data_IF_190694840292
#
_entry.id   IF_190694840292
#
_cell.length_a   1.000
_cell.length_b   1.000
_cell.length_c   1.000
_cell.angle_alpha   90.00
_cell.angle_beta   90.00
_cell.angle_gamma   90.00
#
_symmetry.space_group_name_H-M   'P 1'
#
loop_
_entity.id
_entity.type
_entity.pdbx_description
1 polymer ?
#
# COMPACT_ATOMS: atom_id res chain seq x y z
N UNK A 1 -18.51 -4.89 -15.19
CA UNK A 1 -18.54 -6.07 -14.35
C UNK A 1 -17.43 -6.31 -13.23
N UNK A 2 -16.42 -5.95 -14.04
CA UNK A 2 -15.03 -5.87 -13.28
C UNK A 2 -14.84 -5.20 -12.03
N UNK A 3 -15.21 -3.79 -12.45
CA UNK A 3 -14.87 -2.54 -11.77
C UNK A 3 -15.72 -2.66 -10.19
N UNK A 4 -17.09 -3.07 -10.76
CA UNK A 4 -18.18 -3.45 -9.42
C UNK A 4 -17.42 -3.95 -8.50
N UNK A 5 -17.06 -5.53 -9.21
CA UNK A 5 -15.74 -6.06 -8.13
C UNK A 5 -15.09 -6.08 -7.15
N UNK A 6 -14.52 -4.83 -8.01
CA UNK A 6 -13.30 -4.13 -7.41
C UNK A 6 -13.84 -3.08 -6.37
N UNK A 7 -14.84 -1.88 -6.04
CA UNK A 7 -15.37 -1.13 -5.44
C UNK A 7 -16.19 -2.39 -4.41
N UNK A 8 -16.56 -3.52 -4.65
CA UNK A 8 -17.11 -4.50 -3.78
C UNK A 8 -16.07 -4.77 -2.63
N UNK A 9 -14.88 -5.38 -2.78
CA UNK A 9 -13.24 -5.84 -2.41
C UNK A 9 -13.02 -4.47 -1.56
N UNK A 10 -13.19 -2.88 -2.34
CA UNK A 10 -12.71 -2.14 -1.90
C UNK A 10 -13.59 -1.97 -0.08
N UNK A 11 -14.94 -1.82 -0.45
CA UNK A 11 -16.14 -1.42 0.86
C UNK A 11 -15.16 -2.92 1.75
N UNK A 12 -15.50 -4.05 1.54
CA UNK A 12 -14.91 -5.04 2.57
C UNK A 12 -13.57 -4.45 3.04
N UNK A 13 -12.32 -4.76 2.51
CA UNK A 13 -11.53 -4.28 3.18
C UNK A 13 -11.55 -3.19 3.97
N UNK A 14 -12.04 -2.03 3.67
CA UNK A 14 -12.24 -0.86 4.30
C UNK A 14 -13.23 -0.78 5.86
N UNK A 15 -13.94 -2.23 5.97
CA UNK A 15 -14.68 -2.34 6.82
C UNK A 15 -13.77 -3.09 7.79
N UNK A 16 -12.93 -3.83 7.24
CA UNK A 16 -11.74 -5.46 7.59
C UNK A 16 -10.73 -4.35 8.02
N UNK A 17 -10.34 -3.58 7.84
CA UNK A 17 -8.92 -2.77 7.96
C UNK A 17 -8.58 -2.33 9.67
N UNK A 18 -9.58 -1.64 10.43
CA UNK A 18 -9.65 -1.20 11.81
C UNK A 18 -9.41 -2.88 12.44
N UNK A 19 -10.36 -3.57 12.23
CA UNK A 19 -10.33 -4.95 12.80
C UNK A 19 -8.93 -5.89 12.66
N UNK A 20 -8.00 -5.72 11.62
CA UNK A 20 -7.14 -6.35 11.20
C UNK A 20 -5.91 -5.60 11.39
N UNK A 21 -5.92 -3.81 12.10
CA UNK A 21 -4.93 -2.95 11.96
C UNK A 21 -5.06 -3.82 14.11
N UNK A 22 -5.94 -3.55 14.66
CA UNK A 22 -5.80 -3.94 15.61
C UNK A 22 -5.10 -5.21 16.07
N UNK A 23 -5.33 -6.42 15.18
CA UNK A 23 -4.97 -7.85 15.30
C UNK A 23 -3.63 -7.55 15.10
N UNK A 24 -3.14 -7.05 14.20
CA UNK A 24 -1.88 -7.64 13.01
C UNK A 24 -0.98 -6.20 13.64
N UNK A 25 -1.06 -5.27 14.48
CA UNK A 25 -0.25 -4.50 15.12
C UNK A 25 1.14 -5.13 15.89
N UNK A 26 2.16 -5.12 14.70
CA UNK A 26 3.48 -4.94 15.70
C UNK A 26 4.41 -3.65 16.32
N UNK A 27 4.61 -3.58 16.99
CA UNK A 27 5.31 -2.54 18.34
C UNK A 27 4.56 -1.59 17.94
N UNK A 28 3.19 -1.05 17.61
CA UNK A 28 2.22 -0.06 17.09
C UNK A 28 2.38 0.49 15.64
N UNK A 29 3.06 -0.48 15.10
CA UNK A 29 3.24 -0.30 13.62
C UNK A 29 2.35 -1.44 12.75
N UNK A 30 1.34 -0.38 12.25
CA UNK A 30 0.00 -1.56 11.12
C UNK A 30 0.64 -1.93 10.09
N UNK A 31 0.24 -3.45 9.35
CA UNK A 31 0.40 -3.28 7.91
C UNK A 31 -1.04 -2.95 7.12
N UNK A 32 -0.22 -2.23 5.77
CA UNK A 32 -1.20 -1.43 4.85
C UNK A 32 -1.53 -2.47 3.87
N UNK A 33 -3.06 -2.83 4.30
CA UNK A 33 -4.16 -3.98 3.35
C UNK A 33 -4.27 -3.35 2.64
N UNK A 34 -4.53 -1.81 1.90
CA UNK A 34 -4.90 -1.56 1.09
C UNK A 34 -4.08 -1.35 -0.48
N UNK A 35 -2.40 -0.85 0.02
CA UNK A 35 -1.22 -1.00 -0.26
C UNK A 35 -1.43 -2.30 -1.22
N UNK A 36 -1.11 -3.23 -0.25
CA UNK A 36 -0.97 -4.69 -0.70
C UNK A 36 -1.78 -5.17 -1.51
N UNK A 37 -3.28 -4.61 -1.48
CA UNK A 37 -4.33 -5.04 -3.06
C UNK A 37 -4.30 -4.08 -3.85
N UNK A 38 -3.89 -3.35 -3.99
CA UNK A 38 -3.13 -2.29 -4.98
C UNK A 38 -2.28 -3.26 -6.12
N UNK A 39 -1.27 -3.82 -5.22
CA UNK A 39 -0.24 -4.17 -5.60
C UNK A 39 -0.55 -5.56 -6.77
N UNK A 40 -1.41 -6.21 -5.85
CA UNK A 40 -1.84 -7.24 -6.95
C UNK A 40 -3.01 -7.19 -7.34
N UNK A 41 -3.68 -6.41 -7.82
CA UNK A 41 -4.83 -5.27 -8.43
C UNK A 41 -3.80 -5.09 -9.90
N UNK A 42 -2.66 -4.44 -9.50
CA UNK A 42 -2.17 -3.88 -10.64
C UNK A 42 -1.62 -5.02 -11.04
N UNK A 43 -0.92 -6.03 -10.72
CA UNK A 43 -0.09 -6.77 -11.25
C UNK A 43 -1.00 -8.06 -12.32
N UNK A 44 -2.58 -8.29 -11.15
CA UNK A 44 -3.21 -9.46 -12.47
C UNK A 44 -3.71 -8.70 -13.44
N UNK A 45 -4.36 -7.36 -13.01
CA UNK A 45 -5.34 -6.42 -13.94
C UNK A 45 -5.01 -5.67 -14.78
N UNK A 46 -3.66 -5.33 -14.75
CA UNK A 46 -3.31 -4.54 -15.75
C UNK A 46 -3.10 -2.90 -15.23
N UNK A 47 -2.45 -1.65 -15.93
CA UNK A 47 -2.35 -0.97 -15.68
C UNK A 47 -3.35 -0.15 -15.24
N UNK A 48 -4.26 0.18 -15.85
CA UNK A 48 -5.65 0.76 -16.38
C UNK A 48 -6.56 1.01 -15.03
N UNK A 49 -6.48 -1.02 -14.59
CA UNK A 49 -6.89 -1.14 -13.81
C UNK A 49 -6.30 -0.58 -12.10
N UNK A 50 -4.81 -0.96 -12.12
CA UNK A 50 -4.13 -0.73 -10.68
C UNK A 50 -4.14 0.87 -10.75
N UNK A 51 -4.14 1.83 -11.93
CA UNK A 51 -4.06 2.97 -11.51
C UNK A 51 -5.56 3.60 -10.94
N UNK A 52 -6.87 3.39 -11.57
CA UNK A 52 -8.22 3.64 -10.91
C UNK A 52 -8.38 3.31 -10.14
N UNK A 53 -8.10 1.81 -9.65
CA UNK A 53 -7.79 1.47 -8.22
C UNK A 53 -6.96 1.95 -6.72
N UNK A 54 -6.00 2.30 -7.38
CA UNK A 54 -4.94 2.80 -6.87
C UNK A 54 -6.01 4.19 -6.28
N UNK A 55 -6.02 5.17 -6.95
CA UNK A 55 -7.34 6.38 -6.84
C UNK A 55 -8.08 6.42 -6.09
N UNK A 56 -8.93 5.33 -5.92
CA UNK A 56 -10.02 5.12 -5.14
C UNK A 56 -9.64 4.62 -3.66
N UNK A 57 -8.57 3.79 -3.63
CA UNK A 57 -8.76 3.32 -2.45
C UNK A 57 -7.88 4.01 -1.81
N UNK A 58 -6.73 4.78 -2.21
CA UNK A 58 -6.09 5.79 -1.87
C UNK A 58 -7.04 7.15 -1.43
N UNK A 59 -8.24 7.42 -1.90
CA UNK A 59 -8.24 8.47 -1.32
C UNK A 59 -9.36 7.93 0.16
N UNK A 60 -9.76 6.64 -0.03
CA UNK A 60 -10.51 5.99 0.93
C UNK A 60 -9.80 5.92 1.86
N UNK A 61 -7.96 5.67 1.83
CA UNK A 61 -7.23 5.71 2.94
C UNK A 61 -6.71 7.12 2.87
N UNK A 62 -6.97 8.03 2.60
CA UNK A 62 -6.59 9.67 3.33
C UNK A 62 -7.69 9.77 3.74
N UNK A 63 -8.96 9.77 3.49
CA UNK A 63 -9.99 9.90 4.57
C UNK A 63 -10.27 8.92 6.00
N UNK A 64 -9.37 7.74 5.75
CA UNK A 64 -9.49 7.09 7.21
C UNK A 64 -8.34 7.16 8.12
N UNK A 65 -7.11 7.54 7.53
CA UNK A 65 -6.21 8.15 8.48
C UNK A 65 -5.75 9.27 8.87
N UNK A 66 -6.62 10.35 7.89
CA UNK A 66 -7.01 11.92 8.13
C UNK A 66 -5.35 12.49 7.84
N UNK A 67 -4.57 12.22 7.33
CA UNK A 67 -2.87 12.75 7.42
C UNK A 67 -3.49 14.21 6.12
N UNK A 68 -2.45 13.94 4.87
CA UNK A 68 -2.74 14.77 3.94
C UNK A 68 -3.86 14.33 2.91
N UNK A 69 -4.72 14.64 2.16
CA UNK A 69 -6.10 14.36 1.73
C UNK A 69 -5.15 14.79 -0.10
N UNK A 70 -5.07 13.27 -0.15
CA UNK A 70 -4.58 13.05 -1.69
C UNK A 70 -3.21 12.51 -2.06
N UNK A 71 -2.20 12.17 -0.56
CA UNK A 71 -1.07 11.57 -0.77
C UNK A 71 -1.17 10.34 -1.17
N UNK A 72 -1.70 9.87 -0.63
CA UNK A 72 -2.05 8.41 -0.96
C UNK A 72 -2.89 7.89 -1.66
N UNK A 73 -3.82 8.74 -2.32
CA UNK A 73 -4.64 8.77 -3.76
C UNK A 73 -3.61 8.51 -4.69
N UNK A 74 -2.23 9.94 -4.59
CA UNK A 74 -1.27 9.82 -5.69
C UNK A 74 0.04 8.17 -5.21
N UNK A 75 0.33 8.52 -4.57
CA UNK A 75 0.91 7.18 -3.81
C UNK A 75 0.84 5.94 -4.56
N UNK A 76 -0.52 5.73 -4.18
CA UNK A 76 -1.30 4.27 -4.82
C UNK A 76 -1.63 4.40 -6.14
N UNK A 77 -1.91 5.48 -6.93
CA UNK A 77 -1.73 5.45 -8.03
C UNK A 77 -0.72 4.84 -8.84
N UNK A 78 0.63 5.56 -8.52
CA UNK A 78 1.69 5.33 -8.98
C UNK A 78 2.16 3.39 -8.49
N UNK A 79 2.04 3.25 -7.17
CA UNK A 79 2.02 1.85 -7.45
C UNK A 79 1.30 0.42 -7.96
N UNK A 80 -0.06 0.95 -8.27
CA UNK A 80 -1.02 0.06 -8.99
C UNK A 80 -0.32 -0.22 -10.96
N UNK A 81 -0.07 1.17 -11.24
CA UNK A 81 0.47 1.29 -12.16
C UNK A 81 2.16 0.47 -12.54
N UNK A 82 3.17 0.70 -11.33
CA UNK A 82 4.43 0.11 -11.37
C UNK A 82 4.37 -1.60 -10.95
N UNK A 83 3.26 -1.72 -10.54
CA UNK A 83 2.91 -3.09 -10.10
C UNK A 83 2.92 -3.57 -11.66
N UNK A 84 1.82 -3.53 -12.20
CA UNK A 84 1.47 -4.04 -13.90
C UNK A 84 2.82 -3.67 -14.78
N UNK A 85 3.58 -2.87 -14.86
CA UNK A 85 4.62 -2.97 -15.57
C UNK A 85 6.00 -3.66 -15.10
N UNK A 86 5.66 -4.27 -13.51
CA UNK A 86 6.53 -5.43 -12.92
C UNK A 86 6.19 -6.85 -13.68
N UNK A 87 4.47 -6.92 -13.45
CA UNK A 87 3.64 -7.92 -14.20
C UNK A 87 4.19 -7.98 -15.82
N UNK A 88 4.53 -7.35 -16.57
CA UNK A 88 4.34 -7.47 -17.95
C UNK A 88 6.00 -7.83 -17.69
N UNK A 89 6.95 -7.38 -17.15
CA UNK A 89 8.12 -8.15 -17.29
C UNK A 89 8.39 -9.26 -16.88
N UNK A 90 7.45 -10.05 -15.86
CA UNK A 90 7.34 -11.53 -15.20
C UNK A 90 6.26 -12.64 -16.01
N UNK A 91 5.72 -11.54 -17.42
CA UNK A 91 4.72 -12.42 -18.06
C UNK A 91 3.85 -12.94 -17.33
N UNK A 92 3.18 -12.39 -15.99
CA UNK A 92 1.80 -12.27 -15.84
C UNK A 92 1.98 -13.69 -14.83
N UNK A 93 3.22 -14.22 -14.05
CA UNK A 93 3.54 -15.40 -13.12
C UNK A 93 3.84 -15.26 -12.28
N UNK A 94 2.48 -15.51 -10.90
CA UNK A 94 2.77 -15.17 -9.87
C UNK A 94 3.57 -15.99 -9.09
N UNK A 95 5.06 -15.41 -8.57
CA UNK A 95 5.94 -15.66 -7.94
C UNK A 95 5.94 -15.03 -6.20
N UNK A 96 5.72 -15.78 -5.47
CA UNK A 96 5.96 -15.28 -4.18
C UNK A 96 6.68 -14.36 -3.87
N UNK A 97 8.00 -14.82 -4.21
CA UNK A 97 9.06 -13.61 -4.14
C UNK A 97 9.18 -11.90 -4.79
N UNK A 98 8.28 -12.55 -6.26
CA UNK A 98 8.17 -11.06 -6.87
C UNK A 98 7.05 -10.41 -5.76
N UNK A 99 5.99 -10.83 -5.11
CA UNK A 99 4.75 -10.05 -4.36
C UNK A 99 5.69 -9.58 -3.36
N UNK A 100 6.82 -10.03 -2.62
CA UNK A 100 7.37 -10.11 -1.60
C UNK A 100 7.91 -8.73 -2.02
N UNK A 101 8.55 -8.85 -2.58
CA UNK A 101 9.79 -7.87 -3.15
C UNK A 101 8.75 -6.99 -3.52
N UNK A 102 7.80 -6.34 -4.63
CA UNK A 102 6.87 -5.52 -4.75
C UNK A 102 6.08 -4.80 -3.43
N UNK A 103 5.87 -5.52 -2.72
CA UNK A 103 5.03 -5.27 -1.52
C UNK A 103 5.99 -4.67 -0.23
N UNK A 104 7.08 -5.38 -0.25
CA UNK A 104 8.46 -4.15 0.48
C UNK A 104 8.68 -2.82 -0.50
N UNK A 105 8.98 -3.06 -1.68
CA UNK A 105 9.47 -2.17 -2.45
C UNK A 105 8.60 -0.79 -2.61
N UNK A 106 7.12 -1.09 -2.40
CA UNK A 106 5.71 -0.09 -2.58
C UNK A 106 5.85 0.73 -1.09
N UNK A 107 6.00 -0.25 0.31
CA UNK A 107 6.06 -0.29 1.34
C UNK A 107 7.17 1.51 1.70
N UNK A 108 8.55 0.84 1.11
CA UNK A 108 9.43 1.73 1.66
C UNK A 108 9.01 3.27 0.21
N UNK A 109 8.60 3.26 -1.30
CA UNK A 109 8.74 4.05 -1.54
C UNK A 109 7.35 5.13 -1.28
N UNK A 110 6.20 4.45 -0.65
CA UNK A 110 5.24 5.11 0.11
C UNK A 110 5.96 6.03 1.44
N UNK A 111 6.58 4.96 2.33
CA UNK A 111 6.84 5.52 4.09
C UNK A 111 7.95 6.79 3.60
N UNK A 112 8.73 6.99 1.88
CA UNK A 112 9.71 7.72 1.98
C UNK A 112 9.21 8.80 1.46
N UNK A 113 8.33 8.85 0.68
CA UNK A 113 7.88 10.09 -0.15
C UNK A 113 6.53 10.77 0.98
N UNK A 114 6.43 9.95 2.24
CA UNK A 114 5.94 10.40 3.34
C UNK A 114 6.61 11.45 4.22
N UNK A 115 7.66 11.31 4.14
CA UNK A 115 8.67 11.61 4.82
C UNK A 115 9.13 13.36 4.36
N UNK A 116 8.70 13.86 2.83
CA UNK A 116 8.58 14.40 2.50
C UNK A 116 7.87 15.81 3.22
N UNK A 117 6.47 15.72 3.29
CA UNK A 117 5.38 16.75 4.04
C UNK A 117 6.03 16.82 5.60
N UNK A 118 6.44 15.57 6.23
CA UNK A 118 6.07 15.31 7.38
C UNK A 118 7.39 16.08 7.93
N UNK A 119 8.29 15.85 7.59
CA UNK A 119 9.93 17.18 7.41
C UNK A 119 10.00 18.59 7.19
N UNK A 120 8.99 19.17 6.71
CA UNK A 120 8.47 20.27 6.00
C UNK A 120 7.66 20.98 7.04
N UNK A 121 6.53 20.30 8.37
CA UNK A 121 5.90 21.04 9.20
C UNK A 121 6.20 19.97 10.98
N UNK A 122 7.01 18.95 10.77
CA UNK A 122 7.50 19.11 12.00
C UNK A 122 9.25 18.61 12.20
N UNK A 123 9.05 19.94 13.09
CA UNK A 123 10.92 20.44 13.58
C UNK A 123 11.28 19.09 14.75
N UNK A 124 12.39 18.20 14.61
CA UNK A 124 12.77 17.84 15.36
C UNK A 124 13.68 16.48 14.82
N UNK A 125 15.15 16.31 15.65
CA UNK A 125 16.02 15.43 14.99
C UNK A 125 15.25 13.41 15.70
N UNK A 126 14.32 13.88 16.59
CA UNK A 126 13.81 12.53 16.78
C UNK A 126 12.76 12.14 16.06
N UNK A 127 12.52 12.54 14.81
CA UNK A 127 11.73 11.96 14.06
C UNK A 127 12.09 11.12 13.03
N UNK A 128 13.70 11.10 12.62
CA UNK A 128 14.44 10.43 11.99
C UNK A 128 14.39 8.86 12.32
N UNK A 129 15.00 8.64 13.82
CA UNK A 129 14.83 7.35 13.96
C UNK A 129 13.93 6.77 14.14
N UNK A 130 12.94 7.47 14.73
CA UNK A 130 11.17 6.88 15.19
C UNK A 130 10.71 6.28 13.27
N UNK A 131 11.35 7.25 12.35
CA UNK A 131 10.72 6.92 10.76
C UNK A 131 11.21 5.65 9.90
N UNK A 132 12.23 5.25 10.59
CA UNK A 132 13.48 4.67 10.22
C UNK A 132 12.88 3.31 10.65
N UNK A 133 12.65 3.07 11.88
CA UNK A 133 11.60 2.37 12.74
C UNK A 133 10.38 1.64 12.09
N UNK A 134 9.77 2.34 11.41
CA UNK A 134 8.47 2.22 10.95
C UNK A 134 8.40 1.72 9.97
N UNK A 135 9.62 2.32 9.00
CA UNK A 135 9.54 2.13 7.64
C UNK A 135 9.78 0.50 7.80
N UNK A 136 10.78 -0.16 8.70
CA UNK A 136 11.23 -1.43 8.49
C UNK A 136 10.27 -2.27 9.19
N UNK A 137 9.25 -1.74 10.34
CA UNK A 137 8.46 -2.67 10.53
C UNK A 137 7.32 -3.06 9.83
N UNK A 138 6.81 -1.79 9.05
CA UNK A 138 5.99 -1.86 8.14
C UNK A 138 6.61 -2.73 6.81
N UNK A 139 7.44 -2.47 6.32
CA UNK A 139 7.74 -3.52 5.16
C UNK A 139 8.14 -4.43 5.45
N UNK A 140 8.36 -5.32 6.58
CA UNK A 140 8.35 -6.53 7.18
C UNK A 140 7.15 -6.94 7.45
N UNK A 141 6.01 -6.18 7.67
CA UNK A 141 4.79 -7.09 7.93
C UNK A 141 4.04 -6.96 6.19
N UNK A 142 4.20 -6.13 5.55
CA UNK A 142 3.49 -6.10 4.34
C UNK A 142 4.56 -7.08 3.22
N UNK A 143 5.57 -7.06 3.44
CA UNK A 143 6.32 -8.23 2.39
C UNK A 143 5.42 -9.94 3.86
N UNK A 144 5.83 -10.14 4.91
CA UNK A 144 4.46 -11.42 4.79
C UNK A 144 3.24 -11.38 5.11
N UNK A 145 2.28 -10.24 4.94
CA UNK A 145 0.95 -9.77 4.52
C UNK A 145 0.08 -10.67 3.14
N UNK A 146 1.52 -10.11 2.39
CA UNK A 146 1.07 -10.67 0.63
C UNK A 146 1.11 -11.77 0.88
N UNK A 147 1.44 -12.73 1.63
CA UNK A 147 1.40 -14.42 1.54
C UNK A 147 -0.03 -14.75 1.40
N UNK A 148 -0.34 -14.84 2.29
CA UNK A 148 -1.84 -15.53 2.42
C UNK A 148 -3.13 -14.28 1.58
N UNK A 149 -2.60 -13.23 0.68
CA UNK A 149 -3.34 -12.60 -0.28
C UNK A 149 -3.37 -13.51 -1.55
N UNK A 150 -1.95 -14.46 -1.61
CA UNK A 150 -1.90 -14.85 -3.13
C UNK A 150 -2.45 -16.46 -2.89
#
# INVERSE_FOLDING_TARGET
>A
MKLLHHVVWLILIAILQPALINALSVFGVNGNVFLLFIVLIGFFCGRMQGMLCGILFGLVYDIYVGRFIGTDMLIYLFIGYFSAVVSDRFYGRPNIYVFSAMAAGATIAAEIIYLIPYSMFCEGSFVWISAVRIIFIETVLNAVLVLPML
#
